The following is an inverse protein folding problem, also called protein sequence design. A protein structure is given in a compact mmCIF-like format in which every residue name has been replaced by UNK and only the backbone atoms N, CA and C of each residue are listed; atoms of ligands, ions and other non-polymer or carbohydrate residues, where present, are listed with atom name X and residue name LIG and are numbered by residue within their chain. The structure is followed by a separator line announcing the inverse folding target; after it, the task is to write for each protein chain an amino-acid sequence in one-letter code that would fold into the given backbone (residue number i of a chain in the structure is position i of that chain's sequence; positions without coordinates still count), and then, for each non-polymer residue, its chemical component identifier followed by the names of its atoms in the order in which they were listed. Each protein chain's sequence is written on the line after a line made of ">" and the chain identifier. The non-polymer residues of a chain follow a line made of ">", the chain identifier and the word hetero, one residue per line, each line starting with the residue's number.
data_IF_999574374504
#
_entry.id   IF_999574374504
#
_cell.length_a   1.000
_cell.length_b   1.000
_cell.length_c   1.000
_cell.angle_alpha   90.00
_cell.angle_beta   90.00
_cell.angle_gamma   90.00
#
_symmetry.space_group_name_H-M   'P 1'
#
loop_
_entity.id
_entity.type
_entity.pdbx_description
1 polymer ?
#
# COMPACT_ATOMS: atom_id res chain seq x y z
N UNK A 1 -19.75 68.46 32.39
CA UNK A 1 -19.34 68.25 31.32
C UNK A 1 -18.16 67.74 31.12
N UNK A 2 -18.49 66.16 30.94
CA UNK A 2 -18.02 65.37 30.38
C UNK A 2 -16.66 65.25 29.92
N UNK A 3 -15.55 63.93 29.55
CA UNK A 3 -15.45 62.70 29.03
C UNK A 3 -14.78 61.74 29.51
N UNK A 4 -15.42 60.84 29.62
CA UNK A 4 -14.96 59.39 30.12
C UNK A 4 -13.50 59.28 29.14
N UNK A 5 -12.59 58.09 29.79
CA UNK A 5 -11.81 57.39 28.46
C UNK A 5 -11.58 56.46 28.87
N UNK A 6 -12.37 55.35 28.06
CA UNK A 6 -12.12 53.72 28.56
C UNK A 6 -11.02 52.77 28.43
N UNK A 7 -10.33 51.95 29.08
CA UNK A 7 -9.56 50.97 28.98
C UNK A 7 -9.83 50.27 27.73
N UNK A 8 -8.45 50.05 26.68
CA UNK A 8 -8.88 49.30 24.99
C UNK A 8 -8.15 48.12 26.27
N UNK A 9 -9.52 46.81 26.03
CA UNK A 9 -8.82 45.56 26.08
C UNK A 9 -7.67 45.02 24.73
N UNK A 10 -7.13 44.47 24.85
CA UNK A 10 -6.08 44.23 23.67
C UNK A 10 -6.08 42.12 24.11
N UNK A 11 -7.26 41.79 22.86
CA UNK A 11 -7.18 40.33 22.52
C UNK A 11 -6.16 39.88 21.89
N UNK A 12 -5.62 39.21 22.50
CA UNK A 12 -4.04 38.34 21.04
C UNK A 12 -4.67 37.16 21.16
N UNK A 13 -4.58 37.32 19.87
CA UNK A 13 -5.22 35.83 19.07
C UNK A 13 -4.35 34.69 19.03
N UNK A 14 -4.24 33.98 19.24
CA UNK A 14 -2.78 32.65 19.10
C UNK A 14 -3.55 31.93 18.11
N UNK A 15 -3.10 32.30 17.13
CA UNK A 15 -3.40 31.02 16.13
C UNK A 15 -3.04 30.01 16.60
N UNK A 16 -3.54 28.86 16.46
CA UNK A 16 -3.06 27.50 16.55
C UNK A 16 -2.85 27.51 15.20
N UNK A 17 -1.30 26.87 14.56
CA UNK A 17 -0.54 26.30 13.42
C UNK A 17 -1.04 24.81 13.90
N UNK A 18 -1.96 24.10 13.86
CA UNK A 18 -2.30 22.45 13.04
C UNK A 18 -0.86 22.26 12.33
N UNK A 19 0.19 21.24 12.81
CA UNK A 19 0.86 20.38 11.90
C UNK A 19 -0.37 20.21 10.88
N UNK A 20 -0.42 20.31 8.86
CA UNK A 20 -0.74 19.39 8.79
C UNK A 20 0.04 18.25 8.15
N UNK A 21 -0.28 16.99 8.76
CA UNK A 21 0.48 15.45 8.07
C UNK A 21 0.54 15.63 6.98
N UNK A 22 1.89 15.89 6.18
CA UNK A 22 1.70 15.53 4.71
C UNK A 22 1.13 13.87 4.67
N UNK A 23 0.18 13.80 3.86
CA UNK A 23 -0.23 12.10 3.48
C UNK A 23 1.16 11.30 3.20
N UNK A 24 1.63 10.89 3.79
CA UNK A 24 2.78 9.97 3.04
C UNK A 24 2.73 9.23 1.64
N UNK A 25 3.56 9.69 0.77
CA UNK A 25 2.92 9.08 -0.61
C UNK A 25 3.43 7.68 -0.55
N UNK A 26 2.26 7.01 -0.80
CA UNK A 26 2.48 5.66 -0.68
C UNK A 26 1.67 4.81 -2.38
N UNK A 27 2.09 3.73 -2.34
CA UNK A 27 1.79 2.50 -3.09
C UNK A 27 1.45 1.60 -2.04
N UNK A 28 -0.43 1.59 -1.67
CA UNK A 28 -0.88 0.75 -0.86
C UNK A 28 -1.14 -0.31 -2.03
N UNK A 29 -0.88 -1.92 -1.48
CA UNK A 29 -0.64 -3.32 -2.06
C UNK A 29 -1.61 -4.15 -0.83
N UNK A 30 -2.93 -4.04 -1.26
CA UNK A 30 -4.07 -5.18 -0.06
C UNK A 30 -3.74 -6.50 -0.68
N UNK A 31 -4.02 -7.60 0.04
CA UNK A 31 -4.68 -8.78 -0.09
C UNK A 31 -5.65 -8.67 0.52
N UNK A 32 -6.76 -8.45 -0.80
CA UNK A 32 -8.07 -8.31 -0.21
C UNK A 32 -8.97 -9.86 -0.72
N UNK A 33 -8.78 -10.82 -0.36
CA UNK A 33 -9.56 -12.31 -0.89
C UNK A 33 -8.39 -13.17 -1.68
N UNK A 34 -8.97 -14.26 -0.67
CA UNK A 34 -8.64 -15.56 -1.52
C UNK A 34 -9.16 -16.46 -1.92
N UNK A 35 -9.24 -17.31 -3.25
CA UNK A 35 -10.76 -18.23 -3.56
C UNK A 35 -10.69 -19.38 -3.99
N UNK A 36 -10.66 -20.17 -3.51
CA UNK A 36 -10.19 -21.78 -3.93
C UNK A 36 -10.46 -22.11 -5.80
N UNK A 37 -9.72 -22.58 -6.17
CA UNK A 37 -9.95 -22.63 -7.99
C UNK A 37 -9.45 -23.48 -8.25
N UNK A 38 -9.96 -25.33 -7.88
CA UNK A 38 -9.37 -25.84 -8.51
C UNK A 38 -8.37 -26.48 -7.52
N UNK A 39 -7.40 -26.62 -7.77
CA UNK A 39 -5.82 -27.04 -6.71
C UNK A 39 -5.13 -25.80 -6.93
N UNK A 40 -5.40 -24.79 -7.16
CA UNK A 40 -4.65 -23.70 -6.93
C UNK A 40 -5.25 -22.84 -5.95
N UNK A 41 -4.81 -21.77 -5.57
CA UNK A 41 -5.22 -20.55 -4.70
C UNK A 41 -5.50 -19.34 -5.83
N UNK A 42 -6.72 -18.61 -5.73
CA UNK A 42 -6.72 -17.38 -6.42
C UNK A 42 -6.49 -16.41 -5.77
N UNK A 43 -5.49 -15.41 -5.67
CA UNK A 43 -5.79 -13.90 -4.74
C UNK A 43 -6.47 -12.91 -5.59
N UNK A 44 -6.85 -11.90 -4.96
CA UNK A 44 -7.00 -10.96 -5.42
C UNK A 44 -6.36 -9.68 -4.44
N UNK A 45 -5.50 -9.14 -5.48
CA UNK A 45 -4.96 -8.06 -4.51
C UNK A 45 -5.46 -7.04 -5.26
N UNK A 46 -5.51 -5.68 -4.43
CA UNK A 46 -5.84 -4.07 -4.41
C UNK A 46 -4.41 -3.14 -4.75
N UNK A 47 -4.13 -2.44 -5.52
CA UNK A 47 -3.03 -1.68 -6.01
C UNK A 47 -3.43 -0.28 -5.81
N UNK A 48 -3.01 0.72 -4.66
CA UNK A 48 -3.34 2.02 -5.00
C UNK A 48 -2.23 2.95 -5.04
N UNK A 49 -2.29 3.66 -6.40
CA UNK A 49 -1.08 4.85 -6.50
C UNK A 49 -1.28 5.74 -5.72
N UNK A 50 -1.18 6.17 -4.54
CA UNK A 50 -0.96 7.52 -4.12
C UNK A 50 0.52 8.72 -4.12
N UNK A 51 1.53 7.79 -4.60
CA UNK A 51 3.14 7.66 -4.32
C UNK A 51 2.89 9.99 -5.25
N UNK A 52 2.04 10.32 -6.29
CA UNK A 52 2.40 11.16 -6.92
C UNK A 52 3.28 10.86 -8.66
N UNK A 53 3.69 9.27 -8.57
CA UNK A 53 4.32 9.19 -9.67
C UNK A 53 3.72 7.99 -10.22
N UNK A 54 3.44 8.23 -11.44
CA UNK A 54 3.02 7.37 -12.25
C UNK A 54 4.18 6.24 -12.68
N UNK A 55 4.15 4.87 -12.39
CA UNK A 55 4.57 3.72 -12.80
C UNK A 55 4.55 2.69 -13.80
N UNK A 56 5.53 2.54 -14.64
CA UNK A 56 5.39 2.09 -15.90
C UNK A 56 5.40 0.43 -15.70
N UNK A 57 6.16 -0.24 -14.99
CA UNK A 57 6.28 -1.46 -14.13
C UNK A 57 6.41 -1.19 -12.40
N UNK A 58 5.67 -2.04 -11.85
CA UNK A 58 6.09 -2.53 -10.41
C UNK A 58 6.13 -4.08 -10.09
N UNK A 59 6.96 -4.38 -10.00
CA UNK A 59 7.30 -5.90 -9.88
C UNK A 59 7.47 -6.20 -8.80
N UNK A 60 6.60 -6.93 -7.86
CA UNK A 60 6.94 -7.19 -6.37
C UNK A 60 7.30 -9.05 -6.36
N UNK A 61 8.06 -8.82 -5.38
CA UNK A 61 8.34 -9.84 -5.10
C UNK A 61 7.54 -10.83 -3.52
N UNK A 62 7.12 -12.03 -4.29
CA UNK A 62 5.77 -12.33 -3.03
C UNK A 62 6.89 -13.28 -2.16
N UNK A 63 6.48 -13.63 -0.80
CA UNK A 63 7.10 -15.14 -0.47
C UNK A 63 5.86 -15.54 0.05
N UNK A 64 5.26 -16.50 0.11
CA UNK A 64 3.89 -17.28 0.78
C UNK A 64 4.17 -18.13 1.78
N UNK A 65 4.09 -17.88 2.57
CA UNK A 65 4.05 -19.34 3.92
C UNK A 65 3.36 -19.78 3.99
N UNK A 66 3.04 -21.03 4.23
CA UNK A 66 2.20 -22.13 4.96
C UNK A 66 1.31 -21.81 6.38
N UNK A 67 0.80 -22.41 6.72
CA UNK A 67 0.18 -21.88 8.09
C UNK A 67 0.51 -22.52 9.15
N UNK A 68 1.90 -23.58 8.98
CA UNK A 68 2.73 -23.99 10.23
C UNK A 68 4.51 -22.66 9.95
N UNK A 69 3.97 -21.31 9.18
CA UNK A 69 5.30 -20.57 9.02
C UNK A 69 5.89 -21.11 7.82
N UNK A 70 6.04 -21.91 7.36
CA UNK A 70 7.07 -22.25 6.36
C UNK A 70 7.18 -21.83 5.14
N UNK A 71 7.95 -21.43 4.62
CA UNK A 71 8.11 -20.59 2.95
C UNK A 71 7.45 -21.88 2.31
N UNK A 72 6.04 -21.86 1.63
CA UNK A 72 5.46 -22.74 0.71
C UNK A 72 5.94 -22.09 -1.07
N UNK A 73 5.91 -20.53 -1.21
CA UNK A 73 6.01 -20.62 -2.68
C UNK A 73 6.91 -18.81 -2.84
N UNK A 74 7.05 -18.50 -3.94
CA UNK A 74 7.51 -17.03 -4.34
C UNK A 74 7.30 -16.93 -5.43
N UNK A 75 6.61 -16.24 -5.85
CA UNK A 75 5.86 -15.77 -6.46
C UNK A 75 6.93 -13.39 -6.70
N UNK A 76 6.83 -13.46 -8.82
CA UNK A 76 6.68 -12.40 -9.12
C UNK A 76 5.16 -12.25 -10.07
N UNK A 77 5.44 -10.67 -9.40
CA UNK A 77 3.88 -10.49 -9.58
C UNK A 77 3.92 -8.69 -10.24
N UNK A 78 3.58 -8.49 -11.57
CA UNK A 78 3.69 -7.40 -12.41
C UNK A 78 2.02 -6.68 -12.07
N UNK A 79 2.12 -4.95 -11.58
CA UNK A 79 0.89 -4.34 -10.66
C UNK A 79 0.72 -3.25 -11.26
N UNK A 80 1.63 -3.15 -12.31
CA UNK A 80 1.69 -2.09 -13.29
C UNK A 80 0.96 -2.63 -14.31
N UNK A 81 0.14 -1.18 -15.03
CA UNK A 81 0.55 0.01 -14.81
C UNK A 81 0.08 0.69 -13.97
N UNK A 82 0.35 1.89 -13.35
CA UNK A 82 -0.45 2.64 -12.09
C UNK A 82 -0.10 4.00 -12.83
N UNK A 83 -1.14 4.35 -13.01
CA UNK A 83 -0.86 6.00 -12.72
C UNK A 83 -1.43 6.76 -11.60
N UNK A 84 -1.14 7.83 -11.79
CA UNK A 84 -1.24 8.76 -10.29
C UNK A 84 -2.39 8.92 -9.88
N UNK A 85 -2.77 8.52 -9.06
CA UNK A 85 -4.28 8.19 -8.03
C UNK A 85 -5.10 7.21 -8.94
N UNK A 86 -4.80 5.75 -9.54
CA UNK A 86 -5.44 4.70 -9.83
C UNK A 86 -5.22 3.99 -8.87
N UNK A 87 -6.69 3.30 -8.54
CA UNK A 87 -6.88 2.14 -7.80
C UNK A 87 -6.98 0.85 -8.94
N UNK A 88 -6.10 -0.47 -8.49
CA UNK A 88 -5.95 -1.34 -9.96
C UNK A 88 -6.49 -2.59 -8.90
N UNK A 89 -7.51 -3.92 -9.35
CA UNK A 89 -7.72 -5.08 -9.18
C UNK A 89 -6.08 -6.13 -9.94
N UNK A 90 -5.83 -6.51 -9.44
CA UNK A 90 -5.02 -7.37 -9.45
C UNK A 90 -4.99 -8.95 -9.33
N UNK A 91 -5.51 -10.31 -10.41
CA UNK A 91 -5.82 -11.45 -10.11
C UNK A 91 -4.81 -12.41 -10.40
N UNK A 92 -4.41 -13.11 -10.07
CA UNK A 92 -3.51 -14.26 -9.65
C UNK A 92 -3.72 -15.97 -9.22
N UNK A 93 -3.47 -16.71 -9.80
CA UNK A 93 -3.49 -18.06 -8.95
C UNK A 93 -1.91 -18.45 -8.73
N UNK A 94 -1.91 -19.01 -7.47
CA UNK A 94 -0.96 -20.03 -6.97
C UNK A 94 -1.44 -21.11 -7.14
N UNK A 95 -0.56 -21.91 -8.07
CA UNK A 95 -0.81 -23.20 -8.73
C UNK A 95 -0.73 -23.94 -7.66
N UNK A 96 -1.01 -25.42 -7.13
CA UNK A 96 -0.38 -26.30 -6.62
C UNK A 96 -0.66 -26.01 -5.06
N UNK A 97 -1.51 -24.95 -4.58
CA UNK A 97 -1.55 -24.36 -3.24
C UNK A 97 -3.08 -23.96 -3.17
N UNK A 98 -3.42 -25.12 -1.86
CA UNK A 98 -4.93 -24.65 -1.35
C UNK A 98 -5.14 -23.67 -0.97
N UNK A 99 -6.24 -22.56 -1.01
CA UNK A 99 -6.31 -21.27 -0.09
C UNK A 99 -5.91 -21.29 1.55
N UNK A 100 -6.98 -22.71 2.32
CA UNK A 100 -6.82 -22.56 3.53
C UNK A 100 -5.31 -22.81 3.98
N UNK A 101 -4.11 -23.41 2.88
CA UNK A 101 -3.35 -23.44 3.96
C UNK A 101 -1.95 -21.72 3.91
N UNK A 102 -2.40 -21.07 3.02
CA UNK A 102 -1.72 -20.26 2.56
C UNK A 102 -2.04 -19.34 4.45
N UNK A 103 -0.94 -19.06 4.98
CA UNK A 103 -0.70 -18.83 6.22
C UNK A 103 -0.62 -16.99 6.13
N UNK A 104 0.40 -16.97 5.25
CA UNK A 104 0.87 -15.29 5.58
C UNK A 104 1.24 -15.07 4.16
N UNK A 105 1.01 -13.60 3.14
CA UNK A 105 2.24 -13.57 2.30
C UNK A 105 3.65 -12.31 2.88
N UNK A 106 4.24 -12.58 2.15
CA UNK A 106 5.26 -11.47 2.68
C UNK A 106 5.84 -10.48 1.68
N UNK A 107 5.66 -9.37 1.00
CA UNK A 107 6.80 -8.47 0.35
C UNK A 107 7.69 -8.05 0.65
N UNK A 108 8.81 -9.25 0.26
CA UNK A 108 10.26 -9.44 0.13
C UNK A 108 10.67 -8.72 -0.80
N UNK A 109 10.45 -7.94 -1.56
CA UNK A 109 11.05 -6.98 -2.12
C UNK A 109 11.02 -6.57 -3.65
N UNK A 110 11.33 -5.21 -3.99
CA UNK A 110 10.41 -4.95 -5.30
C UNK A 110 11.64 -5.63 -7.10
N UNK A 111 11.20 -6.26 -7.67
CA UNK A 111 12.34 -6.58 -8.49
C UNK A 111 12.55 -5.55 -9.62
N UNK A 112 11.01 -4.87 -9.77
CA UNK A 112 11.54 -3.93 -11.28
C UNK A 112 10.46 -2.73 -10.73
N UNK A 113 10.67 -1.21 -11.12
CA UNK A 113 10.22 -0.37 -10.88
C UNK A 113 11.07 0.69 -11.69
N UNK A 114 9.89 1.45 -12.27
CA UNK A 114 10.22 2.37 -13.31
C UNK A 114 8.87 2.91 -13.67
N UNK A 115 9.51 4.32 -14.27
CA UNK A 115 8.63 5.36 -14.79
C UNK A 115 8.89 5.45 -16.03
N UNK A 116 8.17 6.77 -17.02
CA UNK A 116 8.91 7.14 -18.03
C UNK A 116 10.17 7.56 -18.50
N UNK A 117 10.86 8.04 -17.33
CA UNK A 117 12.03 8.19 -17.51
C UNK A 117 13.17 7.36 -17.39
N UNK A 118 12.32 6.25 -16.35
CA UNK A 118 13.57 4.81 -16.50
C UNK A 118 13.32 4.42 -14.83
N UNK A 119 14.20 3.54 -14.42
CA UNK A 119 14.21 2.93 -12.86
C UNK A 119 13.92 3.71 -11.79
N UNK A 120 13.27 3.44 -10.41
CA UNK A 120 12.91 4.18 -9.83
C UNK A 120 13.92 3.59 -8.55
N UNK A 121 14.30 4.23 -7.57
CA UNK A 121 15.27 3.63 -6.40
C UNK A 121 14.54 3.33 -5.56
N UNK A 122 14.60 2.43 -4.38
CA UNK A 122 13.48 2.32 -3.24
C UNK A 122 12.59 2.61 -3.78
N UNK A 123 12.07 2.09 -4.27
CA UNK A 123 10.66 1.65 -4.29
C UNK A 123 9.82 1.06 -3.49
N UNK A 124 10.55 -0.15 -2.85
CA UNK A 124 10.14 -0.73 -1.33
C UNK A 124 9.52 0.12 -0.16
N UNK A 125 10.64 1.00 0.08
CA UNK A 125 10.25 2.02 1.20
C UNK A 125 8.59 2.92 0.81
N UNK A 126 8.36 3.43 -0.46
CA UNK A 126 7.16 3.86 -0.89
C UNK A 126 5.85 2.60 -0.55
N UNK A 127 6.06 1.30 -0.69
CA UNK A 127 4.84 0.62 -0.44
C UNK A 127 4.13 0.09 1.11
N UNK A 128 2.69 0.02 1.27
CA UNK A 128 2.31 -0.20 2.40
C UNK A 128 1.59 -1.56 2.13
N UNK A 129 2.09 -2.69 2.17
CA UNK A 129 1.08 -4.12 2.69
C UNK A 129 0.17 -3.74 3.69
N UNK A 130 -1.76 -4.25 3.42
CA UNK A 130 -2.15 -4.08 4.08
C UNK A 130 -3.24 -5.63 3.19
N UNK A 131 -4.33 -5.97 4.72
CA UNK A 131 -4.86 -7.17 4.22
C UNK A 131 -6.18 -6.82 5.00
N UNK A 132 -7.29 -7.86 4.53
CA UNK A 132 -8.56 -7.82 4.74
C UNK A 132 -9.04 -8.84 5.54
N UNK A 133 -9.41 -8.64 6.33
CA UNK A 133 -10.20 -9.36 7.34
C UNK A 133 -9.14 -10.36 8.11
N UNK A 134 -9.27 -11.57 8.33
CA UNK A 134 -8.15 -12.88 9.20
C UNK A 134 -7.21 -13.02 7.76
N UNK A 135 -6.71 -12.36 6.87
CA UNK A 135 -5.49 -12.13 6.06
C UNK A 135 -4.79 -11.84 6.47
N UNK A 136 -3.18 -12.37 6.02
CA UNK A 136 -1.59 -11.62 6.32
C UNK A 136 -1.18 -11.46 5.37
N UNK A 137 -0.77 -9.97 5.24
CA UNK A 137 0.42 -9.56 4.59
C UNK A 137 1.04 -8.36 5.11
N UNK A 138 2.53 -8.86 5.69
CA UNK A 138 4.13 -8.12 5.31
C UNK A 138 4.67 -7.78 4.98
N UNK A 139 5.69 -6.70 5.60
CA UNK A 139 6.98 -6.42 4.72
C UNK A 139 7.85 -6.63 5.54
#
# INVERSE_FOLDING_TARGET
>A
MKKSLASALLAVSMLANTPAYAAEQTIHVELNKTETKGDACRVYMIVGNESGRALETLKLDLVLFDTDGVVAKRLAVETAPLPIGKTGLKIFDIADMACPTLGRMLLNDVLACADANGPVANCLSYITPTAKGDLTFIK
#
